data_IF_906171508878
#
_entry.id   IF_906171508878
#
_cell.length_a   1.000
_cell.length_b   1.000
_cell.length_c   1.000
_cell.angle_alpha   90.00
_cell.angle_beta   90.00
_cell.angle_gamma   90.00
#
_symmetry.space_group_name_H-M   'P 1'
#
loop_
_entity.id
_entity.type
_entity.pdbx_description
1 polymer ?
#
# COMPACT_ATOMS: atom_id res chain seq x y z
N UNK A 1 -12.80 -9.19 19.99
CA UNK A 1 -11.94 -8.24 19.78
C UNK A 1 -10.84 -8.93 19.16
N UNK A 2 -10.06 -8.95 17.67
CA UNK A 2 -8.83 -9.82 16.97
C UNK A 2 -7.98 -8.21 17.20
N UNK A 3 -7.16 -9.32 17.84
CA UNK A 3 -5.69 -7.87 17.56
C UNK A 3 -5.03 -8.54 16.24
N UNK A 4 -5.06 -7.98 15.48
CA UNK A 4 -4.29 -8.32 13.96
C UNK A 4 -2.77 -7.62 14.61
N UNK A 5 -1.70 -7.90 14.53
CA UNK A 5 -0.04 -7.88 14.48
C UNK A 5 0.06 -7.10 13.02
N UNK A 6 0.35 -5.98 12.90
CA UNK A 6 1.31 -5.52 12.59
C UNK A 6 2.18 -5.78 10.92
N UNK A 7 2.54 -7.28 11.57
CA UNK A 7 3.82 -8.34 10.87
C UNK A 7 3.50 -8.44 9.42
N UNK A 8 2.56 -8.47 9.04
CA UNK A 8 2.30 -9.01 7.46
C UNK A 8 2.03 -8.86 6.17
N UNK A 9 1.76 -7.28 5.89
CA UNK A 9 1.12 -7.10 4.84
C UNK A 9 3.39 -6.36 4.35
N UNK A 10 4.05 -5.92 5.01
CA UNK A 10 5.38 -5.93 4.73
C UNK A 10 6.00 -7.29 3.94
N UNK A 11 5.81 -8.23 4.45
CA UNK A 11 6.19 -9.63 4.10
C UNK A 11 5.08 -10.09 2.93
N UNK A 12 4.02 -9.92 2.28
CA UNK A 12 3.10 -9.93 1.15
C UNK A 12 3.85 -8.83 -0.28
N UNK A 13 4.27 -7.72 0.23
CA UNK A 13 5.10 -7.34 -1.16
C UNK A 13 6.45 -7.22 -1.18
N UNK A 14 7.16 -8.23 -0.21
CA UNK A 14 8.12 -8.62 -0.21
C UNK A 14 8.37 -9.88 -0.84
N UNK A 15 7.13 -10.64 -1.19
CA UNK A 15 7.11 -11.59 -2.09
C UNK A 15 6.91 -11.42 -3.75
N UNK A 16 7.01 -9.74 -4.04
CA UNK A 16 6.45 -9.04 -4.99
C UNK A 16 7.77 -8.22 -5.91
N UNK A 17 8.56 -8.08 -5.45
CA UNK A 17 9.89 -8.02 -6.44
C UNK A 17 10.98 -7.91 -5.78
N UNK A 18 12.65 -7.93 -6.23
CA UNK A 18 13.64 -8.04 -5.81
C UNK A 18 14.76 -6.61 -5.53
N UNK A 19 13.79 -5.39 -5.27
CA UNK A 19 14.56 -4.28 -4.83
C UNK A 19 14.84 -3.14 -3.84
N UNK A 20 13.52 -3.72 -2.83
CA UNK A 20 13.58 -2.82 -1.68
C UNK A 20 14.71 -3.73 -0.30
N UNK A 21 14.96 -4.55 -0.07
CA UNK A 21 15.10 -5.26 0.59
C UNK A 21 16.88 -5.05 1.12
N UNK A 22 17.25 -4.56 0.50
CA UNK A 22 18.78 -4.08 1.03
C UNK A 22 18.93 -2.63 1.91
N UNK A 23 17.95 -1.63 1.84
CA UNK A 23 17.64 -0.48 1.92
C UNK A 23 17.36 -0.15 3.55
N UNK A 24 16.43 -1.19 4.13
CA UNK A 24 15.98 -0.81 4.87
C UNK A 24 16.65 -1.76 6.47
N UNK A 25 17.57 -2.36 6.33
CA UNK A 25 18.93 -3.54 7.25
C UNK A 25 19.72 -1.87 7.40
N UNK A 26 20.43 -1.29 6.42
CA UNK A 26 21.34 -0.51 6.45
C UNK A 26 21.06 0.64 6.88
N UNK A 27 19.91 1.17 7.50
CA UNK A 27 19.59 2.30 7.71
C UNK A 27 18.92 2.47 9.52
N UNK A 28 19.07 1.55 10.02
CA UNK A 28 19.00 1.18 11.96
C UNK A 28 20.22 1.54 12.33
N UNK A 29 20.97 1.32 11.77
CA UNK A 29 22.33 0.90 12.61
C UNK A 29 22.70 2.55 12.82
N UNK A 30 22.39 3.92 12.14
CA UNK A 30 22.62 5.30 12.54
C UNK A 30 21.79 5.86 13.04
N UNK A 31 20.84 5.84 13.74
CA UNK A 31 19.54 6.50 14.75
C UNK A 31 20.03 6.57 15.84
N UNK A 32 21.13 6.40 16.41
CA UNK A 32 21.41 6.06 17.93
C UNK A 32 22.50 7.51 18.51
N UNK A 33 22.46 8.77 18.16
CA UNK A 33 22.70 9.95 18.03
C UNK A 33 22.51 10.92 18.25
N UNK A 34 21.95 12.14 19.18
CA UNK A 34 22.25 13.56 19.36
C UNK A 34 20.40 13.68 19.67
N UNK A 35 20.65 14.19 20.92
CA UNK A 35 19.66 15.10 21.92
C UNK A 35 20.69 15.91 22.33
N UNK A 36 20.97 17.60 22.00
CA UNK A 36 21.92 18.78 23.04
C UNK A 36 20.50 19.88 22.45
N UNK A 37 20.52 20.63 23.67
CA UNK A 37 20.35 22.11 23.57
C UNK A 37 18.98 22.70 23.21
N UNK A 38 18.37 22.50 24.35
CA UNK A 38 16.84 23.17 25.06
C UNK A 38 17.66 24.85 24.88
N UNK A 39 16.45 26.05 24.16
CA UNK A 39 16.99 27.37 24.51
C UNK A 39 15.48 28.40 23.93
N UNK A 40 14.83 27.43 22.82
CA UNK A 40 13.86 28.90 22.52
C UNK A 40 12.29 28.20 22.80
N UNK A 41 11.91 28.42 24.03
CA UNK A 41 10.66 27.62 23.71
C UNK A 41 9.33 28.50 23.01
N UNK A 42 9.54 30.27 22.98
CA UNK A 42 8.43 31.03 22.46
C UNK A 42 8.34 31.21 20.93
N UNK A 43 9.83 30.81 20.70
CA UNK A 43 10.02 31.21 19.29
C UNK A 43 9.53 29.90 18.47
N UNK A 44 9.61 28.40 18.78
CA UNK A 44 10.01 27.45 18.66
C UNK A 44 8.28 27.10 18.53
N UNK A 45 7.39 27.30 19.63
CA UNK A 45 5.85 26.96 19.81
C UNK A 45 5.33 28.12 18.58
N UNK A 46 5.58 29.46 18.15
CA UNK A 46 5.45 29.55 17.14
C UNK A 46 5.17 29.43 15.83
N UNK A 47 6.69 29.00 15.59
CA UNK A 47 6.95 28.22 14.28
C UNK A 47 6.74 26.55 13.90
N UNK A 48 6.21 26.01 15.19
CA UNK A 48 5.64 24.78 15.76
C UNK A 48 4.05 25.27 14.93
N UNK A 49 3.39 26.03 15.44
CA UNK A 49 2.26 26.14 14.95
C UNK A 49 2.00 26.60 13.47
N UNK A 50 3.22 27.75 12.80
CA UNK A 50 2.91 27.44 11.60
C UNK A 50 3.73 26.69 10.30
N UNK A 51 4.27 25.74 10.86
CA UNK A 51 5.16 24.74 10.26
C UNK A 51 3.56 23.13 9.92
N UNK A 52 3.33 23.22 11.20
CA UNK A 52 1.94 22.13 11.43
C UNK A 52 1.03 22.75 10.74
N UNK A 53 0.59 23.77 10.71
CA UNK A 53 -0.59 24.27 9.90
C UNK A 53 -0.66 24.36 8.39
N UNK A 54 0.21 24.49 8.10
CA UNK A 54 1.08 24.60 6.68
C UNK A 54 1.00 23.29 6.09
N UNK A 55 1.94 22.18 7.00
CA UNK A 55 2.17 20.97 6.73
C UNK A 55 0.88 19.77 6.61
N UNK A 56 0.39 20.34 7.68
CA UNK A 56 -1.10 19.75 7.88
C UNK A 56 -2.05 20.35 6.59
N UNK A 57 -2.19 21.07 6.39
CA UNK A 57 -2.77 21.74 5.04
C UNK A 57 -2.92 20.79 3.95
N UNK A 58 -1.60 20.41 3.74
CA UNK A 58 -1.04 19.74 2.41
C UNK A 58 -1.04 18.42 2.65
N UNK A 59 -1.18 17.48 3.50
CA UNK A 59 -1.60 16.16 3.94
C UNK A 59 -2.70 16.54 4.22
N UNK A 60 -3.64 17.24 4.85
CA UNK A 60 -5.03 16.99 5.01
C UNK A 60 -5.39 17.09 3.66
N UNK A 61 -5.25 17.47 2.61
CA UNK A 61 -6.01 17.70 1.74
C UNK A 61 -5.62 16.88 0.42
N UNK A 62 -4.72 15.96 0.78
CA UNK A 62 -4.31 15.12 -0.34
C UNK A 62 -4.81 13.23 0.54
N UNK A 63 -4.94 13.65 1.82
CA UNK A 63 -5.71 12.47 2.57
C UNK A 63 -7.11 12.42 2.02
N UNK A 64 -7.64 13.78 2.08
CA UNK A 64 -9.01 13.88 1.74
C UNK A 64 -9.57 13.40 0.11
N UNK A 65 -8.31 13.86 -0.75
CA UNK A 65 -8.50 13.45 -2.11
C UNK A 65 -8.50 11.89 -2.50
N UNK A 66 -7.53 11.19 -1.21
CA UNK A 66 -7.94 9.63 -1.50
C UNK A 66 -8.78 9.02 -0.82
N UNK A 67 -8.97 9.70 0.04
CA UNK A 67 -10.65 9.19 1.03
C UNK A 67 -12.03 9.68 -0.13
N UNK A 68 -11.98 10.37 -0.42
CA UNK A 68 -13.46 10.70 -1.29
C UNK A 68 -13.19 10.63 -2.97
N UNK A 69 -12.28 10.70 -3.47
CA UNK A 69 -11.82 10.56 -5.39
C UNK A 69 -11.50 9.22 -4.81
N UNK A 70 -10.04 8.77 -4.53
CA UNK A 70 -9.97 7.13 -4.87
C UNK A 70 -10.67 5.97 -4.40
N UNK A 71 -10.95 6.31 -3.19
CA UNK A 71 -11.80 5.13 -2.62
C UNK A 71 -13.31 5.06 -2.53
N UNK A 72 -14.01 6.81 -3.03
CA UNK A 72 -15.25 7.01 -3.32
C UNK A 72 -15.38 6.06 -4.72
N UNK A 73 -14.22 6.51 -5.54
CA UNK A 73 -14.41 6.26 -7.08
C UNK A 73 -14.04 4.74 -7.20
N UNK A 74 -13.34 4.02 -6.16
CA UNK A 74 -12.84 2.85 -6.73
C UNK A 74 -12.89 1.90 -8.04
N UNK A 75 -14.26 1.47 -8.18
CA UNK A 75 -15.06 0.59 -9.08
C UNK A 75 -14.71 1.00 -10.62
N UNK A 76 -14.27 2.38 -10.45
CA UNK A 76 -13.74 3.03 -12.58
C UNK A 76 -12.14 3.21 -12.30
N UNK A 77 -11.74 2.52 -11.38
CA UNK A 77 -10.12 2.44 -10.98
C UNK A 77 -9.68 1.12 -11.92
N UNK A 78 -8.85 1.53 -12.93
CA UNK A 78 -7.98 0.26 -13.83
C UNK A 78 -6.75 -0.20 -12.02
N UNK A 79 -5.91 -1.49 -12.63
CA UNK A 79 -5.07 -2.35 -11.33
C UNK A 79 -4.04 -0.74 -11.70
N UNK A 80 -3.69 0.04 -12.59
CA UNK A 80 -2.76 0.70 -13.15
C UNK A 80 -3.16 1.99 -12.58
N UNK A 81 -3.97 2.81 -12.24
CA UNK A 81 -4.84 3.83 -11.18
C UNK A 81 -4.54 3.17 -9.67
N UNK A 82 -4.40 1.91 -9.62
CA UNK A 82 -4.65 1.91 -8.18
C UNK A 82 -3.11 1.56 -7.60
N UNK A 83 -2.44 0.81 -8.59
CA UNK A 83 -0.88 1.04 -8.17
C UNK A 83 -0.30 2.27 -8.16
N UNK A 84 -0.64 3.01 -8.95
CA UNK A 84 -0.04 4.20 -8.80
C UNK A 84 -0.21 5.13 -7.52
N UNK A 85 -1.39 4.91 -7.55
CA UNK A 85 -2.08 5.45 -5.95
C UNK A 85 -1.06 4.81 -4.49
N UNK A 86 -0.98 3.55 -5.07
CA UNK A 86 -0.15 2.67 -3.79
C UNK A 86 0.83 3.41 -3.22
N UNK A 87 2.06 3.49 -5.00
CA UNK A 87 3.12 4.43 -4.85
C UNK A 87 3.26 5.32 -4.23
N UNK A 88 2.50 6.55 -4.41
CA UNK A 88 2.55 7.83 -3.79
C UNK A 88 2.05 8.01 -2.48
N UNK A 89 0.88 6.96 -1.93
CA UNK A 89 0.54 6.16 -0.54
C UNK A 89 2.14 6.52 0.27
N UNK A 90 3.02 5.47 -0.59
CA UNK A 90 4.21 4.64 -0.01
C UNK A 90 5.27 6.06 -0.31
N UNK A 91 5.35 6.65 -1.03
CA UNK A 91 6.32 8.06 -1.39
C UNK A 91 5.93 9.38 0.13
N UNK A 92 4.33 9.04 0.40
CA UNK A 92 3.90 9.95 1.41
C UNK A 92 4.44 9.68 2.48
N UNK A 93 4.24 8.50 2.73
CA UNK A 93 4.58 7.60 4.13
C UNK A 93 6.27 8.37 4.25
N UNK A 94 7.21 7.75 3.41
CA UNK A 94 8.75 7.88 3.56
C UNK A 94 9.04 9.26 4.02
N UNK A 95 8.11 9.93 3.15
CA UNK A 95 8.77 11.66 3.45
C UNK A 95 7.80 12.31 4.94
N UNK A 96 7.00 11.27 5.16
CA UNK A 96 6.65 12.15 6.40
C UNK A 96 8.19 11.43 7.53
N UNK A 97 8.11 10.23 6.97
CA UNK A 97 9.02 9.61 8.36
C UNK A 97 10.33 9.77 8.12
N UNK A 98 11.06 10.82 7.07
CA UNK A 98 12.51 10.99 6.65
C UNK A 98 11.93 12.74 7.82
N UNK A 99 11.02 13.68 7.67
CA UNK A 99 10.54 14.50 7.95
C UNK A 99 10.26 14.08 10.09
N UNK A 100 10.08 13.40 10.25
CA UNK A 100 9.78 12.68 11.53
C UNK A 100 11.66 12.65 12.05
N UNK A 101 12.34 11.94 11.39
CA UNK A 101 13.72 11.56 11.51
C UNK A 101 14.87 12.88 12.18
N UNK A 102 13.86 13.89 10.69
CA UNK A 102 14.79 15.43 10.93
C UNK A 102 14.30 16.58 11.90
N UNK A 103 13.10 16.59 12.44
CA UNK A 103 12.48 17.39 13.01
C UNK A 103 12.58 17.14 14.33
N UNK A 104 12.17 18.00 15.29
CA UNK A 104 12.23 17.77 16.95
C UNK A 104 11.38 17.25 17.35
N UNK A 105 12.04 16.51 18.50
CA UNK A 105 11.33 15.23 19.15
C UNK A 105 9.51 15.68 19.41
N UNK A 106 9.33 16.77 19.84
CA UNK A 106 8.14 17.34 20.45
C UNK A 106 7.10 17.15 19.17
N UNK A 107 7.35 17.00 17.64
CA UNK A 107 6.76 16.71 16.38
C UNK A 107 6.31 15.05 16.36
N UNK A 108 6.89 13.87 17.11
CA UNK A 108 7.27 12.36 16.69
C UNK A 108 5.37 11.80 16.96
N UNK A 109 4.86 12.92 18.43
CA UNK A 109 3.68 11.79 18.09
C UNK A 109 2.14 12.22 16.88
N UNK A 110 2.78 13.40 16.21
CA UNK A 110 1.98 14.13 15.39
C UNK A 110 2.63 13.68 14.12
N UNK A 111 3.48 13.25 13.71
CA UNK A 111 3.73 12.20 12.48
C UNK A 111 3.27 10.79 12.34
N UNK A 112 3.15 10.04 14.09
CA UNK A 112 2.88 8.76 14.01
C UNK A 112 1.42 8.62 13.45
N UNK A 113 0.51 9.51 13.83
CA UNK A 113 -0.97 10.17 13.90
C UNK A 113 -0.93 9.76 12.47
N UNK A 114 0.06 11.20 11.50
CA UNK A 114 -0.27 11.21 9.93
C UNK A 114 -0.05 9.43 8.99
N UNK A 115 1.06 8.92 9.59
CA UNK A 115 1.65 7.80 9.31
C UNK A 115 0.42 6.70 9.40
N UNK A 116 -0.08 6.36 10.69
CA UNK A 116 -1.25 5.44 10.92
C UNK A 116 -2.38 5.65 9.69
N UNK A 117 -2.47 6.74 9.58
CA UNK A 117 -3.68 7.18 8.44
C UNK A 117 -3.37 7.04 7.18
N UNK A 118 -2.01 6.91 7.08
CA UNK A 118 -1.98 6.80 5.52
C UNK A 118 -1.65 5.07 5.25
N UNK A 119 -0.86 4.64 6.09
CA UNK A 119 -1.51 3.38 6.69
C UNK A 119 -2.66 2.36 6.45
N UNK A 120 -3.72 3.39 6.77
CA UNK A 120 -5.33 2.79 6.64
C UNK A 120 -5.78 3.03 4.94
N UNK A 121 -5.20 3.75 4.48
CA UNK A 121 -5.60 3.77 3.55
C UNK A 121 -4.94 3.07 2.47
N UNK A 122 -3.97 3.32 2.35
CA UNK A 122 -3.07 1.99 1.82
C UNK A 122 -3.29 0.72 2.16
N UNK A 123 -3.72 0.11 3.15
CA UNK A 123 -4.32 -0.83 3.73
C UNK A 123 -5.66 -1.06 2.67
N UNK A 124 -6.05 -0.03 2.79
CA UNK A 124 -7.39 -0.03 2.27
C UNK A 124 -7.25 -0.44 0.90
N UNK A 125 -6.83 0.57 -0.12
CA UNK A 125 -6.70 0.25 -1.48
C UNK A 125 -5.90 -1.31 -1.83
N UNK A 126 -5.11 -1.66 -0.98
CA UNK A 126 -4.73 -3.17 -1.44
C UNK A 126 -5.14 -4.18 -1.29
N UNK A 127 -6.26 -4.03 0.01
CA UNK A 127 -7.54 -4.83 0.40
C UNK A 127 -8.42 -4.92 -0.70
N UNK A 128 -8.84 -3.54 -1.78
CA UNK A 128 -10.21 -3.59 -2.21
C UNK A 128 -9.65 -4.21 -3.82
N UNK A 129 -7.99 -3.66 -3.69
CA UNK A 129 -7.38 -3.96 -5.49
C UNK A 129 -7.17 -5.63 -5.20
N UNK A 130 -6.61 -6.41 -4.29
CA UNK A 130 -6.70 -7.63 -3.77
C UNK A 130 -7.95 -8.37 -4.32
N UNK A 131 -9.08 -8.26 -3.54
CA UNK A 131 -10.35 -8.46 -4.17
C UNK A 131 -10.74 -8.31 -5.81
N UNK A 132 -10.51 -7.30 -5.77
CA UNK A 132 -11.29 -6.84 -7.34
C UNK A 132 -10.05 -7.61 -8.28
N UNK A 133 -8.42 -7.76 -8.40
CA UNK A 133 -7.86 -9.10 -8.72
C UNK A 133 -8.85 -10.29 -9.13
N UNK A 134 -9.14 -10.88 -7.80
CA UNK A 134 -9.73 -12.05 -7.74
C UNK A 134 -11.07 -11.91 -8.07
N UNK A 135 -12.09 -11.41 -8.74
CA UNK A 135 -13.22 -11.29 -8.91
C UNK A 135 -12.62 -11.23 -10.31
N UNK A 136 -11.85 -10.27 -11.04
CA UNK A 136 -11.52 -10.30 -12.32
C UNK A 136 -10.94 -11.43 -12.70
N UNK A 137 -9.48 -12.48 -12.10
CA UNK A 137 -9.52 -13.90 -12.27
C UNK A 137 -10.51 -14.75 -12.64
N UNK A 138 -11.80 -14.56 -11.74
CA UNK A 138 -12.61 -15.59 -11.76
C UNK A 138 -13.63 -15.09 -13.12
N UNK A 139 -13.63 -13.99 -13.38
CA UNK A 139 -14.56 -13.58 -14.83
C UNK A 139 -13.69 -14.36 -15.82
N UNK A 140 -11.99 -14.10 -15.71
CA UNK A 140 -11.20 -14.65 -16.97
C UNK A 140 -11.60 -16.11 -16.73
N UNK A 141 -11.65 -16.88 -15.93
CA UNK A 141 -11.45 -18.43 -15.71
C UNK A 141 -12.69 -18.87 -16.48
N UNK A 142 -14.01 -18.29 -16.14
CA UNK A 142 -15.41 -18.61 -16.44
C UNK A 142 -15.74 -18.59 -18.02
N UNK A 143 -14.96 -17.40 -18.58
CA UNK A 143 -15.21 -16.75 -19.86
C UNK A 143 -14.34 -16.20 -20.70
N UNK A 144 -13.13 -17.17 -21.24
CA UNK A 144 -11.88 -17.40 -21.95
C UNK A 144 -11.93 -15.86 -23.05
N UNK A 145 -13.46 -15.12 -23.48
CA UNK A 145 -13.38 -14.04 -24.38
C UNK A 145 -13.24 -13.01 -23.57
N UNK A 146 -13.79 -13.23 -22.03
CA UNK A 146 -13.88 -12.13 -21.74
C UNK A 146 -12.52 -10.83 -21.57
N UNK A 147 -12.91 -9.96 -22.10
CA UNK A 147 -11.82 -8.47 -22.36
C UNK A 147 -12.29 -7.59 -21.27
N UNK A 148 -11.28 -7.34 -20.02
CA UNK A 148 -11.09 -6.57 -19.39
C UNK A 148 -10.30 -5.25 -19.22
N UNK A 149 -10.90 -3.89 -19.70
CA UNK A 149 -10.41 -2.65 -19.08
C UNK A 149 -9.40 -2.52 -17.60
N UNK A 150 -9.90 -3.21 -16.80
CA UNK A 150 -8.82 -2.86 -15.48
C UNK A 150 -7.28 -3.05 -15.36
N UNK A 151 -7.32 -4.53 -16.03
CA UNK A 151 -5.80 -5.48 -16.36
C UNK A 151 -5.25 -4.61 -17.64
N UNK A 152 -5.41 -3.28 -17.96
CA UNK A 152 -4.66 -2.62 -19.32
C UNK A 152 -3.25 -1.89 -18.60
N UNK A 153 -2.31 -2.31 -19.46
CA UNK A 153 -1.16 -2.27 -18.88
C UNK A 153 -0.26 -3.43 -18.04
N UNK A 154 -1.43 -4.34 -17.66
CA UNK A 154 -0.51 -5.51 -17.07
C UNK A 154 -1.12 -6.74 -17.78
N UNK A 155 -0.50 -6.91 -18.99
CA UNK A 155 -0.86 -8.03 -20.19
C UNK A 155 -0.25 -9.54 -19.61
N UNK A 156 1.38 -9.26 -19.30
CA UNK A 156 2.13 -9.58 -19.01
C UNK A 156 1.63 -10.96 -17.76
N UNK A 157 0.60 -10.42 -16.94
CA UNK A 157 0.05 -10.73 -15.96
C UNK A 157 -1.17 -11.77 -16.25
N UNK A 158 -2.16 -11.32 -16.62
CA UNK A 158 -3.17 -11.83 -17.36
C UNK A 158 -2.90 -12.45 -18.37
N UNK A 159 -1.56 -12.52 -19.12
CA UNK A 159 -1.03 -13.59 -19.82
C UNK A 159 -0.67 -14.62 -19.27
N UNK A 160 0.07 -14.41 -17.92
CA UNK A 160 0.66 -15.65 -17.15
C UNK A 160 -0.62 -16.64 -16.39
N UNK A 161 -1.81 -15.78 -16.12
CA UNK A 161 -2.77 -16.89 -16.14
C UNK A 161 -3.11 -17.39 -16.75
N UNK A 162 -3.54 -16.87 -17.69
CA UNK A 162 -4.46 -17.20 -19.20
C UNK A 162 -3.25 -18.87 -19.94
N UNK A 163 -2.04 -18.49 -19.44
CA UNK A 163 -1.44 -19.56 -19.81
C UNK A 163 -1.23 -20.81 -18.93
N UNK A 164 -1.41 -20.47 -17.36
CA UNK A 164 -1.31 -21.55 -16.86
C UNK A 164 -3.15 -22.09 -16.66
N UNK A 165 -3.97 -21.81 -16.52
CA UNK A 165 -5.67 -21.85 -16.89
C UNK A 165 -5.49 -23.01 -17.87
N UNK A 166 -4.57 -22.84 -19.30
CA UNK A 166 -5.10 -23.48 -20.76
C UNK A 166 -3.89 -24.62 -20.69
N UNK A 167 -3.09 -24.53 -19.48
CA UNK A 167 -2.26 -25.69 -19.34
C UNK A 167 -3.01 -26.66 -18.36
N UNK A 168 -4.52 -26.71 -17.85
CA UNK A 168 -5.04 -27.81 -16.70
C UNK A 168 -3.86 -27.95 -15.66
N UNK A 169 -3.03 -26.85 -15.45
CA UNK A 169 -2.59 -27.45 -14.28
C UNK A 169 -3.08 -26.73 -12.61
N UNK A 170 -4.14 -27.28 -12.74
CA UNK A 170 -5.40 -26.76 -11.46
C UNK A 170 -3.99 -25.72 -9.90
N UNK A 171 -3.44 -26.84 -9.91
CA UNK A 171 -3.03 -26.77 -8.44
C UNK A 171 -1.71 -25.20 -8.69
N UNK A 172 -0.96 -25.44 -9.59
CA UNK A 172 -0.52 -23.96 -10.46
C UNK A 172 -1.50 -22.98 -10.22
N UNK A 173 -2.45 -23.13 -11.36
CA UNK A 173 -3.31 -21.47 -11.24
C UNK A 173 -4.25 -21.03 -9.62
N UNK A 174 -4.31 -22.29 -8.65
CA UNK A 174 -4.73 -22.02 -7.60
C UNK A 174 -3.61 -21.21 -6.61
N UNK A 175 -1.87 -21.65 -6.54
CA UNK A 175 -1.17 -21.13 -6.10
C UNK A 175 -1.07 -19.49 -6.96
N UNK A 176 -0.97 -19.16 -7.85
CA UNK A 176 -1.14 -18.19 -9.01
C UNK A 176 -1.88 -16.92 -8.11
N UNK A 177 -2.86 -17.45 -8.33
CA UNK A 177 -4.53 -16.79 -7.54
C UNK A 177 -4.07 -15.96 -6.24
N UNK A 178 -3.69 -17.22 -5.13
CA UNK A 178 -3.36 -16.77 -3.91
C UNK A 178 -2.55 -15.90 -3.71
N UNK A 179 -0.94 -16.03 -4.42
CA UNK A 179 0.02 -15.41 -3.79
C UNK A 179 -0.02 -13.90 -4.80
N UNK A 180 -1.27 -13.67 -5.92
CA UNK A 180 -1.48 -12.57 -6.13
C UNK A 180 -2.57 -11.80 -5.21
N UNK A 181 -3.66 -12.37 -4.73
CA UNK A 181 -4.87 -11.79 -3.77
C UNK A 181 -4.97 -12.05 -2.79
N UNK A 182 -3.86 -13.20 -2.11
CA UNK A 182 -3.77 -13.54 -0.85
C UNK A 182 -4.94 -14.24 -0.20
N UNK A 183 -6.09 -14.65 -1.28
CA UNK A 183 -7.12 -15.49 -1.04
C UNK A 183 -6.38 -17.08 -0.36
N UNK A 184 -7.06 -17.54 0.41
CA UNK A 184 -6.67 -18.68 0.89
C UNK A 184 -6.87 -19.75 -0.09
N UNK A 185 -6.46 -20.57 -0.38
CA UNK A 185 -6.01 -21.72 -1.25
C UNK A 185 -7.54 -22.66 -1.47
N UNK A 186 -7.98 -23.15 -0.01
CA UNK A 186 -9.19 -23.82 0.21
C UNK A 186 -10.28 -22.96 -0.43
N UNK A 187 -10.65 -21.31 -0.62
CA UNK A 187 -11.16 -20.52 -1.08
C UNK A 187 -11.35 -20.71 -2.74
N UNK A 188 -10.10 -20.93 -3.08
CA UNK A 188 -9.75 -20.77 -4.72
C UNK A 188 -10.04 -21.95 -5.32
N UNK A 189 -9.71 -22.85 -4.60
CA UNK A 189 -10.40 -24.33 -4.95
C UNK A 189 -11.88 -24.47 -5.04
N UNK A 190 -12.28 -23.96 -3.96
CA UNK A 190 -13.84 -24.11 -3.86
C UNK A 190 -14.67 -23.30 -5.17
N UNK A 191 -14.13 -22.27 -5.58
CA UNK A 191 -14.47 -21.32 -6.89
C UNK A 191 -14.28 -21.47 -7.93
N UNK A 192 -13.10 -21.59 -8.57
CA UNK A 192 -12.50 -22.67 -9.56
C UNK A 192 -12.56 -23.94 -9.88
N UNK A 193 -13.30 -24.95 -8.97
CA UNK A 193 -13.60 -26.23 -9.49
C UNK A 193 -14.96 -26.41 -10.62
#
# INVERSE_FOLDING_TARGET
MVWFPVKSMIEIIKTQGPVVIKWVHDYWKSASKIIGAAGSAGKTIQWYRKYKNKQLGTLKNQYEYYEKQVLGHFSGCTRKDLYQYILEIEKTIQQIEQEQQSNMFLLKPFYGQEIRKWNAIFAQITDKMSVKDYQEYLLMYNNPDYENGYFKGFDALTGKFKSIAASGDMEALYRFISEKTGMPMEKIKSDFS
#
